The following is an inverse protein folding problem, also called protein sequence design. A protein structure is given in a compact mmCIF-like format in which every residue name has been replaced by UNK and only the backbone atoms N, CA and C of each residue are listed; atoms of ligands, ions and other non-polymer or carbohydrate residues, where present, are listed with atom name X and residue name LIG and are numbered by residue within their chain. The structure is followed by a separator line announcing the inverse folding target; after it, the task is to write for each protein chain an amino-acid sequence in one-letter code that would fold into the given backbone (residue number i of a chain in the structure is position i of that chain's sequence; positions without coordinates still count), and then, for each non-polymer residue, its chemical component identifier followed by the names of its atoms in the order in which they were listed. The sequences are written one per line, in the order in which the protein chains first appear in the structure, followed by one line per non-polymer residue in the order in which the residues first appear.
data_IF_238627027235
#
_entry.id   IF_238627027235
#
_cell.length_a   1.000
_cell.length_b   1.000
_cell.length_c   1.000
_cell.angle_alpha   90.00
_cell.angle_beta   90.00
_cell.angle_gamma   90.00
#
_symmetry.space_group_name_H-M   'P 1'
#
loop_
_entity.id
_entity.type
_entity.pdbx_description
1 polymer ?
#
# COMPACT_ATOMS: atom_id res chain seq x y z
N UNK A 1 8.18 -57.97 -23.51
CA UNK A 1 9.49 -56.90 -22.69
C UNK A 1 9.86 -55.66 -22.92
N UNK A 2 10.17 -55.42 -24.12
CA UNK A 2 10.39 -54.09 -24.27
C UNK A 2 9.51 -52.95 -24.16
N UNK A 3 8.33 -53.35 -24.60
CA UNK A 3 7.09 -52.16 -24.48
C UNK A 3 6.57 -51.81 -23.01
N UNK A 4 7.18 -52.93 -21.81
CA UNK A 4 6.43 -53.12 -20.29
C UNK A 4 7.32 -51.78 -20.16
N UNK A 5 8.79 -51.83 -20.26
CA UNK A 5 10.02 -50.44 -19.86
C UNK A 5 9.76 -49.50 -20.37
N UNK A 6 9.50 -49.46 -21.47
CA UNK A 6 8.78 -47.70 -21.97
C UNK A 6 7.90 -47.25 -21.44
N UNK A 7 6.66 -47.88 -20.94
CA UNK A 7 5.54 -47.34 -20.14
C UNK A 7 6.03 -46.95 -18.71
N UNK A 8 6.70 -47.71 -18.29
CA UNK A 8 7.60 -47.21 -16.90
C UNK A 8 8.56 -46.05 -17.27
N UNK A 9 9.46 -45.43 -17.94
CA UNK A 9 10.17 -44.36 -18.08
C UNK A 9 9.35 -43.21 -18.21
N UNK A 10 8.05 -43.60 -19.00
CA UNK A 10 7.00 -42.05 -19.53
C UNK A 10 6.09 -42.33 -18.01
N UNK A 11 5.90 -42.97 -17.02
CA UNK A 11 5.22 -42.22 -15.92
C UNK A 11 6.07 -41.83 -14.54
N UNK A 12 7.65 -42.04 -14.61
CA UNK A 12 8.16 -41.74 -14.23
C UNK A 12 8.65 -39.82 -14.44
N UNK A 13 8.45 -39.31 -15.93
CA UNK A 13 8.73 -37.76 -15.95
C UNK A 13 7.60 -36.69 -15.60
N UNK A 14 6.06 -37.30 -15.51
CA UNK A 14 5.66 -36.76 -15.02
C UNK A 14 5.53 -35.81 -13.61
N UNK A 15 6.14 -36.37 -12.96
CA UNK A 15 6.09 -36.15 -11.04
C UNK A 15 7.38 -34.92 -11.15
N UNK A 16 7.93 -34.78 -11.76
CA UNK A 16 9.07 -33.63 -11.97
C UNK A 16 8.39 -32.08 -11.53
N UNK A 17 7.27 -31.89 -12.41
CA UNK A 17 6.73 -30.34 -12.27
C UNK A 17 5.64 -30.06 -11.38
N UNK A 18 6.00 -30.33 -9.87
CA UNK A 18 5.48 -29.65 -8.78
C UNK A 18 6.20 -28.09 -9.01
N UNK A 19 5.64 -27.45 -10.10
CA UNK A 19 6.33 -25.98 -9.76
C UNK A 19 5.46 -25.76 -8.15
N UNK A 20 6.62 -24.97 -6.98
CA UNK A 20 6.07 -24.71 -6.07
C UNK A 20 5.81 -23.12 -6.41
N UNK A 21 4.59 -22.89 -6.56
CA UNK A 21 4.45 -21.48 -6.34
C UNK A 21 4.56 -21.27 -4.95
N UNK A 22 5.66 -20.91 -4.66
CA UNK A 22 6.33 -20.11 -3.18
C UNK A 22 5.82 -18.78 -3.26
N UNK A 23 4.12 -18.15 -2.96
CA UNK A 23 3.76 -17.51 -1.99
C UNK A 23 4.74 -17.33 -1.27
N UNK A 24 5.67 -15.77 -1.70
CA UNK A 24 6.50 -15.33 -1.16
C UNK A 24 5.91 -14.91 0.32
N UNK A 25 6.75 -16.19 1.31
CA UNK A 25 6.69 -16.43 3.02
C UNK A 25 6.74 -14.79 3.34
N UNK A 26 6.14 -14.58 4.24
CA UNK A 26 6.46 -13.47 4.88
C UNK A 26 8.01 -13.37 5.46
N UNK A 27 8.65 -12.33 5.05
CA UNK A 27 9.73 -12.46 6.39
C UNK A 27 9.39 -12.42 7.82
N UNK A 28 10.30 -13.86 8.04
CA UNK A 28 9.28 -12.78 9.91
C UNK A 28 10.85 -12.37 10.52
N UNK A 29 11.80 -11.85 9.57
CA UNK A 29 13.02 -10.99 10.59
C UNK A 29 12.99 -9.50 9.91
N UNK A 30 11.70 -9.42 9.29
CA UNK A 30 11.40 -7.95 8.71
C UNK A 30 11.14 -7.52 9.97
N UNK A 31 12.13 -6.29 9.90
CA UNK A 31 12.25 -5.08 10.68
C UNK A 31 11.92 -3.91 10.38
N UNK A 32 11.08 -3.18 10.38
CA UNK A 32 11.05 -1.35 10.16
C UNK A 32 12.06 -1.04 10.12
N UNK A 33 12.48 0.28 9.52
CA UNK A 33 13.80 1.05 9.20
C UNK A 33 13.56 2.20 10.57
N UNK A 34 14.24 2.87 10.92
CA UNK A 34 13.92 4.46 11.63
C UNK A 34 13.26 4.90 10.62
N UNK A 35 12.18 5.03 10.94
CA UNK A 35 11.28 6.44 10.37
C UNK A 35 11.53 7.97 9.99
N UNK A 36 11.34 8.16 9.02
CA UNK A 36 11.91 9.42 8.73
C UNK A 36 11.04 10.45 9.33
N UNK A 37 11.66 11.78 10.10
CA UNK A 37 10.70 12.92 11.04
C UNK A 37 9.33 13.11 9.07
N UNK A 38 8.50 13.34 10.20
CA UNK A 38 7.20 13.60 9.14
C UNK A 38 8.09 14.84 8.21
N UNK A 39 7.57 14.55 6.81
CA UNK A 39 8.19 15.43 6.15
C UNK A 39 6.91 16.98 5.66
N UNK A 40 7.40 18.18 5.46
CA UNK A 40 6.62 19.51 4.87
C UNK A 40 5.58 19.06 3.99
N UNK A 41 4.41 19.05 4.11
CA UNK A 41 2.85 18.79 2.77
C UNK A 41 2.56 19.98 2.56
N UNK A 42 1.62 19.85 1.21
CA UNK A 42 0.84 20.78 0.75
C UNK A 42 -0.29 20.36 0.24
N UNK A 43 -1.12 21.13 0.85
CA UNK A 43 -2.66 21.12 0.63
C UNK A 43 -3.54 21.25 -0.78
N UNK A 44 -2.20 21.90 -1.65
CA UNK A 44 -2.65 22.85 -3.06
C UNK A 44 -3.00 21.63 -4.46
N UNK A 45 -1.79 20.80 -4.17
CA UNK A 45 -2.19 19.75 -5.67
C UNK A 45 -1.71 18.35 -5.19
N UNK A 46 -2.89 18.30 -4.04
CA UNK A 46 -3.06 17.02 -3.85
C UNK A 46 -3.99 15.70 -4.85
N UNK A 47 -3.07 14.82 -4.87
CA UNK A 47 -3.85 13.53 -5.63
C UNK A 47 -5.03 13.34 -5.21
N UNK A 48 -6.13 12.87 -5.05
CA UNK A 48 -7.49 13.07 -4.44
C UNK A 48 -7.72 11.73 -4.80
N UNK A 49 -8.18 10.76 -3.76
CA UNK A 49 -9.11 9.22 -3.34
C UNK A 49 -9.80 8.88 -3.57
N UNK A 50 -10.42 8.28 -4.69
CA UNK A 50 -11.35 7.36 -5.15
C UNK A 50 -12.10 6.45 -4.00
N UNK A 51 -12.71 7.00 -2.71
CA UNK A 51 -13.10 6.04 -1.48
C UNK A 51 -14.72 5.61 -1.92
N UNK A 52 -15.28 5.93 -3.42
CA UNK A 52 -16.81 5.89 -3.10
C UNK A 52 -17.64 7.03 -2.78
N UNK A 53 -19.16 7.05 -3.50
CA UNK A 53 -19.92 7.92 -3.27
C UNK A 53 -20.10 7.98 -1.93
N UNK A 54 -20.74 8.93 -1.37
CA UNK A 54 -21.15 9.45 0.12
C UNK A 54 -20.36 9.25 1.15
N UNK A 55 -18.80 9.73 0.62
CA UNK A 55 -18.00 10.11 2.15
C UNK A 55 -17.91 11.33 2.57
N UNK A 56 -18.56 11.82 4.10
CA UNK A 56 -18.27 13.17 4.67
C UNK A 56 -16.49 13.47 4.85
N UNK A 57 -15.77 12.85 4.38
CA UNK A 57 -14.86 13.34 3.99
C UNK A 57 -13.99 13.00 2.66
N UNK A 58 -13.19 13.82 2.05
CA UNK A 58 -12.13 14.08 0.85
C UNK A 58 -11.35 13.53 1.61
N UNK A 59 -10.01 12.67 0.82
CA UNK A 59 -9.06 12.16 1.11
C UNK A 59 -7.78 12.28 0.13
N UNK A 60 -7.06 13.16 -0.05
CA UNK A 60 -5.49 12.95 -0.71
C UNK A 60 -4.40 13.18 -0.58
N UNK A 61 -3.26 12.54 -1.38
CA UNK A 61 -2.43 12.18 -0.83
C UNK A 61 -1.65 13.46 -1.72
N UNK A 62 -0.55 14.02 -0.94
CA UNK A 62 0.56 14.96 -1.17
C UNK A 62 1.45 14.16 -1.48
N UNK A 63 1.29 14.40 -3.57
CA UNK A 63 2.06 14.00 -4.15
C UNK A 63 4.10 13.83 -3.87
N UNK A 64 4.22 15.17 -3.30
CA UNK A 64 5.53 14.98 -3.20
C UNK A 64 6.53 14.60 -1.95
N UNK A 65 5.63 13.80 -1.16
CA UNK A 65 5.85 13.47 0.30
C UNK A 65 5.68 11.30 -0.35
N UNK A 66 5.39 11.52 -1.20
CA UNK A 66 5.49 9.73 -1.35
C UNK A 66 6.67 9.21 -1.38
N UNK A 67 7.03 8.28 -0.37
CA UNK A 67 8.32 7.46 -0.88
C UNK A 67 8.04 5.97 -0.56
N UNK A 68 9.13 5.16 -1.02
CA UNK A 68 9.59 3.44 -0.93
C UNK A 68 10.68 3.94 0.20
N UNK A 69 10.33 2.93 0.92
CA UNK A 69 11.96 3.32 1.55
C UNK A 69 12.16 1.28 1.51
N UNK A 70 13.45 1.06 1.86
CA UNK A 70 14.21 0.20 1.92
C UNK A 70 13.47 -1.59 2.80
N UNK A 71 12.60 -1.10 3.26
CA UNK A 71 12.08 -2.11 4.20
C UNK A 71 10.78 -2.31 3.78
N UNK A 72 10.73 -1.72 1.95
CA UNK A 72 9.02 -2.62 1.61
C UNK A 72 8.21 -1.53 2.06
N UNK A 73 8.49 -0.35 2.87
CA UNK A 73 6.87 0.72 3.23
C UNK A 73 7.19 1.68 2.63
N UNK A 74 5.64 1.87 2.22
CA UNK A 74 5.22 3.52 1.03
C UNK A 74 4.55 3.82 2.43
N UNK A 75 5.81 5.10 2.72
CA UNK A 75 5.48 6.47 3.03
C UNK A 75 4.77 7.55 2.41
N UNK A 76 4.07 8.31 2.97
CA UNK A 76 3.16 9.51 2.67
C UNK A 76 2.26 10.75 3.55
N UNK A 77 2.13 11.43 3.13
CA UNK A 77 0.98 12.42 3.67
C UNK A 77 -0.19 12.39 3.23
N UNK A 78 -1.11 12.41 3.80
CA UNK A 78 -2.69 12.19 3.54
C UNK A 78 -3.35 12.90 3.89
N UNK A 79 -3.79 14.07 3.35
CA UNK A 79 -5.28 15.33 3.75
C UNK A 79 -6.51 14.53 3.84
N UNK A 80 -7.07 14.76 5.02
CA UNK A 80 -8.50 14.18 4.88
C UNK A 80 -9.35 16.07 5.19
N UNK A 81 -10.54 16.14 4.43
CA UNK A 81 -10.87 17.60 3.92
C UNK A 81 -12.41 17.44 4.44
N UNK A 82 -12.90 18.18 5.23
CA UNK A 82 -14.69 18.46 5.23
C UNK A 82 -14.94 19.09 4.46
N UNK A 83 -16.66 19.03 4.05
CA UNK A 83 -17.37 19.95 3.21
C UNK A 83 -17.14 21.12 3.93
N UNK A 84 -16.81 21.67 5.00
CA UNK A 84 -16.61 22.94 5.61
C UNK A 84 -15.00 23.62 5.34
N UNK A 85 -14.53 23.06 5.10
CA UNK A 85 -12.96 23.41 4.45
C UNK A 85 -11.96 22.82 5.63
N UNK A 86 -12.69 22.32 6.71
CA UNK A 86 -11.59 21.79 7.97
C UNK A 86 -10.42 20.91 7.58
N UNK A 87 -9.05 20.73 7.75
CA UNK A 87 -8.69 19.78 7.27
C UNK A 87 -7.34 19.29 8.56
N UNK A 88 -7.55 17.80 7.97
CA UNK A 88 -6.27 16.83 9.16
C UNK A 88 -5.66 16.00 8.27
N UNK A 89 -3.96 16.28 8.24
CA UNK A 89 -3.00 15.65 7.99
C UNK A 89 -2.54 14.58 8.57
N UNK A 90 -2.14 13.32 7.84
CA UNK A 90 -1.66 11.99 8.63
C UNK A 90 -0.18 11.87 8.10
N UNK A 91 1.14 12.07 8.26
CA UNK A 91 1.74 10.79 8.37
C UNK A 91 1.72 9.76 8.16
N UNK A 92 1.82 8.70 7.18
CA UNK A 92 1.40 7.01 7.35
C UNK A 92 2.33 6.23 6.29
N UNK A 93 2.74 4.99 6.97
CA UNK A 93 3.05 4.27 5.72
C UNK A 93 2.23 2.98 5.75
N UNK A 94 2.31 2.33 4.77
CA UNK A 94 1.49 1.38 4.08
C UNK A 94 2.43 -0.15 3.75
N UNK A 95 2.56 -1.41 4.48
CA UNK A 95 2.74 -2.46 4.45
C UNK A 95 2.14 -3.41 3.86
N UNK A 96 2.22 -3.31 2.21
CA UNK A 96 1.73 -4.19 1.59
C UNK A 96 2.17 -5.76 1.33
N UNK A 97 3.31 -6.21 2.33
CA UNK A 97 3.20 -8.17 2.38
C UNK A 97 2.35 -8.52 3.58
N UNK A 98 2.32 -7.60 4.46
CA UNK A 98 0.90 -7.84 5.29
C UNK A 98 -0.19 -7.12 4.98
N UNK A 99 -0.82 -6.06 4.19
CA UNK A 99 -1.61 -5.22 4.11
C UNK A 99 -2.06 -4.65 4.86
N UNK A 100 -1.09 -3.71 5.75
CA UNK A 100 -1.28 -2.84 7.15
C UNK A 100 -0.80 -1.72 6.47
N UNK A 101 -1.34 -0.85 7.34
CA UNK A 101 -0.94 0.76 7.58
C UNK A 101 -0.88 1.38 9.17
N UNK A 102 0.28 2.03 9.27
CA UNK A 102 0.56 2.83 10.54
C UNK A 102 0.39 4.45 10.06
N UNK A 103 0.05 5.18 11.50
CA UNK A 103 -0.01 6.46 11.42
C UNK A 103 1.50 6.81 12.07
N UNK A 104 1.95 7.58 12.04
CA UNK A 104 3.20 8.29 12.65
C UNK A 104 3.24 8.92 13.45
N UNK A 105 2.80 10.28 12.77
CA UNK A 105 2.15 11.43 13.58
C UNK A 105 1.20 12.12 12.59
N UNK A 106 0.68 13.27 13.22
CA UNK A 106 -0.71 14.18 12.86
C UNK A 106 -0.25 15.70 13.08
N UNK A 107 -0.61 16.32 11.93
CA UNK A 107 -0.78 17.49 11.70
C UNK A 107 -1.53 18.30 12.69
N UNK A 108 -1.24 19.65 13.41
CA UNK A 108 -2.09 20.21 14.01
C UNK A 108 -2.38 21.23 12.74
N UNK A 109 -3.67 22.15 13.48
CA UNK A 109 -4.18 23.08 12.13
C UNK A 109 -2.95 24.03 12.11
N UNK A 110 -1.96 24.51 12.86
CA UNK A 110 -0.76 25.19 12.42
C UNK A 110 -0.11 24.80 11.24
N UNK A 111 0.17 23.49 11.13
CA UNK A 111 0.80 22.54 10.58
C UNK A 111 2.29 21.51 11.04
N UNK A 112 2.19 21.94 12.24
CA UNK A 112 3.02 21.47 13.11
C UNK A 112 2.67 19.77 13.51
N UNK A 113 3.86 18.91 13.32
CA UNK A 113 3.14 17.84 13.59
C UNK A 113 3.64 17.27 14.99
N UNK A 114 2.23 16.32 15.35
CA UNK A 114 3.03 15.71 16.71
C UNK A 114 2.91 14.27 16.53
N UNK A 115 3.63 13.81 16.95
CA UNK A 115 4.01 12.11 17.04
C UNK A 115 3.25 11.66 17.41
N UNK A 116 2.57 10.10 17.47
CA UNK A 116 1.92 9.28 17.85
C UNK A 116 2.86 8.00 18.31
N UNK A 117 2.70 8.46 19.86
CA UNK A 117 3.24 7.90 20.92
C UNK A 117 3.51 6.13 20.83
N UNK A 118 2.74 5.46 20.45
CA UNK A 118 2.93 3.97 20.26
C UNK A 118 2.33 3.77 19.15
N UNK A 119 3.14 4.08 17.28
CA UNK A 119 1.93 3.96 16.54
C UNK A 119 2.41 2.39 15.89
N UNK A 120 0.73 1.72 15.48
CA UNK A 120 0.62 0.39 15.57
C UNK A 120 0.63 -0.03 13.85
N UNK A 121 0.97 -1.09 13.67
CA UNK A 121 0.31 -1.56 12.56
C UNK A 121 -1.22 -2.18 12.52
N UNK A 122 -1.84 -1.54 11.89
CA UNK A 122 -3.30 -1.80 11.57
C UNK A 122 -3.62 -2.35 10.22
N UNK A 123 -4.65 -3.73 10.48
CA UNK A 123 -4.72 -3.96 9.32
C UNK A 123 -5.67 -3.50 7.97
N UNK A 124 -5.03 -3.04 6.75
CA UNK A 124 -6.19 -2.37 6.13
C UNK A 124 -7.29 -3.01 5.67
N UNK A 125 -7.71 -4.04 6.37
CA UNK A 125 -9.39 -4.48 5.89
C UNK A 125 -9.56 -4.46 7.15
N UNK A 126 -9.45 -3.97 8.49
CA UNK A 126 -10.22 -3.30 10.19
C UNK A 126 -11.31 -3.03 9.70
N UNK A 127 -12.52 -3.15 10.36
CA UNK A 127 -13.24 -1.86 10.72
C UNK A 127 -12.48 -0.96 11.33
N UNK A 128 -12.55 -0.03 10.09
CA UNK A 128 -12.11 1.38 10.51
C UNK A 128 -12.64 2.49 10.27
N UNK A 129 -13.11 3.32 10.82
CA UNK A 129 -13.94 4.92 10.86
C UNK A 129 -13.11 5.52 9.69
N UNK A 130 -12.18 5.26 8.21
CA UNK A 130 -12.02 5.22 7.20
C UNK A 130 -11.13 4.38 6.72
N UNK A 131 -11.31 4.70 5.44
CA UNK A 131 -10.86 3.26 4.38
C UNK A 131 -9.70 3.70 3.79
N UNK A 132 -9.22 5.31 3.48
CA UNK A 132 -8.36 5.90 3.00
C UNK A 132 -6.94 5.23 2.36
N UNK A 133 -6.90 4.32 3.61
CA UNK A 133 -5.27 3.70 3.71
C UNK A 133 -5.70 2.12 2.71
N UNK A 134 -6.68 1.88 2.75
CA UNK A 134 -7.08 0.50 1.74
C UNK A 134 -7.16 1.00 0.12
N UNK A 135 -7.85 2.13 0.14
CA UNK A 135 -7.83 3.25 -1.45
C UNK A 135 -6.89 3.27 -1.43
N UNK A 136 -5.81 3.94 -0.73
CA UNK A 136 -4.74 4.22 -1.54
C UNK A 136 -4.04 2.83 -2.12
N UNK A 137 -3.83 1.83 -1.15
CA UNK A 137 -2.99 0.67 -1.28
C UNK A 137 -3.51 0.20 -2.72
N UNK A 138 -4.97 -0.35 -2.94
CA UNK A 138 -5.41 -0.33 -4.23
C UNK A 138 -5.14 0.29 -5.81
N UNK A 139 -5.11 1.35 -4.84
CA UNK A 139 -5.07 2.77 -6.41
C UNK A 139 -4.10 2.81 -6.75
N UNK A 140 -3.11 2.27 -6.03
CA UNK A 140 -1.55 2.05 -6.85
C UNK A 140 -0.63 2.01 -5.93
N UNK A 141 -0.46 2.00 -4.45
CA UNK A 141 0.56 1.74 -3.84
C UNK A 141 1.29 0.38 -3.50
N UNK A 142 -0.08 -0.88 -3.89
CA UNK A 142 0.34 -1.70 -3.38
C UNK A 142 -0.13 -2.28 -5.22
N UNK A 143 0.84 -3.61 -5.56
CA UNK A 143 0.42 -4.58 -6.20
C UNK A 143 0.63 -6.12 -5.84
N UNK A 144 -0.02 -6.32 -5.53
CA UNK A 144 -0.26 -7.54 -4.68
C UNK A 144 0.42 -7.57 -3.25
N UNK A 145 1.30 -8.18 -2.94
CA UNK A 145 2.22 -8.23 -1.60
C UNK A 145 3.15 -7.54 -1.85
N UNK A 146 3.51 -6.95 -2.98
CA UNK A 146 4.67 -6.06 -3.29
C UNK A 146 4.23 -4.09 -3.47
N UNK A 147 4.73 -3.29 -2.86
CA UNK A 147 4.95 -2.05 -3.01
C UNK A 147 5.22 -1.66 -4.80
N UNK A 148 4.63 -0.65 -5.40
CA UNK A 148 5.00 -0.36 -7.16
C UNK A 148 6.39 -0.19 -6.83
N UNK A 149 6.61 -0.57 -8.63
CA UNK A 149 8.23 -0.56 -8.84
C UNK A 149 8.86 0.84 -8.43
N UNK A 150 7.76 2.03 -8.67
CA UNK A 150 8.27 3.30 -7.92
C UNK A 150 7.51 4.12 -8.07
N UNK A 151 7.95 5.67 -7.72
CA UNK A 151 6.81 6.74 -6.65
C UNK A 151 6.18 7.29 -8.20
N UNK A 152 6.65 7.48 -9.02
CA UNK A 152 5.94 7.73 -10.55
C UNK A 152 5.23 6.30 -10.97
N UNK A 153 5.05 5.02 -10.43
CA UNK A 153 4.03 4.57 -10.85
C UNK A 153 3.05 4.38 -9.85
N UNK A 154 2.98 4.65 -8.93
CA UNK A 154 2.42 5.20 -8.13
C UNK A 154 1.44 6.49 -8.53
N UNK A 155 2.05 7.08 -8.69
CA UNK A 155 1.39 8.64 -9.29
C UNK A 155 0.66 8.53 -10.56
N UNK A 156 1.26 8.00 -11.43
CA UNK A 156 0.41 7.14 -12.69
C UNK A 156 -0.89 6.64 -12.29
N UNK A 157 -0.75 5.43 -11.70
CA UNK A 157 -1.91 4.93 -11.17
C UNK A 157 -3.03 5.87 -10.22
N UNK A 158 -2.42 6.44 -9.49
CA UNK A 158 -3.61 7.09 -8.98
C UNK A 158 -4.18 8.13 -9.53
N UNK A 159 -3.47 8.30 -10.65
CA UNK A 159 -4.33 9.67 -11.72
C UNK A 159 -4.99 9.38 -12.85
N UNK A 160 -5.07 7.92 -12.69
CA UNK A 160 -5.62 7.52 -13.69
C UNK A 160 -6.31 5.96 -13.32
N UNK A 161 -7.28 5.79 -12.19
CA UNK A 161 -8.01 4.53 -11.38
C UNK A 161 -8.97 3.87 -12.19
N UNK A 162 -9.11 4.59 -13.63
CA UNK A 162 -9.86 3.42 -14.50
C UNK A 162 -9.03 2.56 -15.38
N UNK A 163 -8.02 2.47 -15.44
CA UNK A 163 -7.01 1.76 -16.16
C UNK A 163 -6.46 0.39 -15.09
N UNK A 164 -7.06 0.14 -13.82
CA UNK A 164 -7.28 -0.70 -12.90
C UNK A 164 -7.74 -1.79 -13.44
N UNK A 165 -9.36 -1.71 -13.96
CA UNK A 165 -10.74 -2.34 -13.63
C UNK A 165 -10.42 -3.26 -15.27
N UNK A 166 -9.91 -2.83 -15.78
CA UNK A 166 -8.95 -3.34 -17.38
C UNK A 166 -8.03 -4.60 -16.86
N UNK A 167 -7.58 -4.77 -16.03
CA UNK A 167 -6.34 -5.29 -15.40
C UNK A 167 -6.43 -6.74 -14.88
N UNK A 168 -8.13 -6.59 -14.16
CA UNK A 168 -8.43 -7.94 -13.67
C UNK A 168 -9.53 -8.43 -14.00
#
# INVERSE_FOLDING_TARGET
MRRLEQLAVALLACVACSAFAQLAAENPDWKEIQVPPAPAFSTRRLVVLDLGANQALKFGVDPATLSISKDGVVRYVVVASSASGATNAMYEGIRCATGEFKTYARATTSGTWNTVEDPQWLSLYANLPSRHALALAEQGVCNGKAPANSVEAILRQLKNPQQQYERR
#
